data_IF_874824555613
#
_entry.id   IF_874824555613
#
_cell.length_a   1.000
_cell.length_b   1.000
_cell.length_c   1.000
_cell.angle_alpha   90.00
_cell.angle_beta   90.00
_cell.angle_gamma   90.00
#
_symmetry.space_group_name_H-M   'P 1'
#
loop_
_entity.id
_entity.type
_entity.pdbx_description
1 polymer ?
#
# COMPACT_ATOMS: atom_id res chain seq x y z
N UNK A 1 12.04 -5.18 42.23
CA UNK A 1 10.85 -3.95 42.64
C UNK A 1 9.13 -4.61 41.55
N UNK A 2 8.41 -5.46 41.72
CA UNK A 2 7.37 -5.62 40.85
C UNK A 2 6.92 -4.63 40.59
N UNK A 3 6.43 -3.89 39.08
CA UNK A 3 5.76 -3.07 37.95
C UNK A 3 4.70 -3.08 38.84
N UNK A 4 3.85 -1.73 39.38
CA UNK A 4 3.28 -1.36 40.11
C UNK A 4 1.82 -1.41 39.01
N UNK A 5 0.75 -2.06 39.08
CA UNK A 5 -0.37 -2.06 37.92
C UNK A 5 -1.19 -1.02 37.97
N UNK A 6 -1.00 -0.28 36.20
CA UNK A 6 -1.54 1.12 36.08
C UNK A 6 -2.73 0.26 34.68
N UNK A 7 -3.72 1.51 35.02
CA UNK A 7 -5.18 1.34 34.04
C UNK A 7 -4.64 1.28 32.70
N UNK A 8 -4.79 0.44 31.67
CA UNK A 8 -4.76 0.46 30.47
C UNK A 8 -4.91 1.35 29.55
N UNK A 9 -3.58 1.97 29.10
CA UNK A 9 -4.15 3.93 28.34
C UNK A 9 -5.04 3.60 27.43
N UNK A 10 -5.68 2.57 26.65
CA UNK A 10 -6.55 2.54 25.78
C UNK A 10 -7.86 3.23 26.72
N UNK A 11 -8.71 4.91 25.74
CA UNK A 11 -9.62 5.72 25.95
C UNK A 11 -10.74 4.43 26.44
N UNK A 12 -11.46 4.52 27.95
CA UNK A 12 -12.50 3.34 28.46
C UNK A 12 -12.65 2.81 28.87
N UNK A 13 -10.92 1.90 29.37
CA UNK A 13 -10.95 0.62 29.60
C UNK A 13 -10.33 0.40 30.94
N UNK A 14 -11.00 -0.38 31.91
CA UNK A 14 -10.78 -0.53 33.20
C UNK A 14 -10.29 -1.27 33.89
N UNK A 15 -9.18 -2.00 32.76
CA UNK A 15 -8.28 -3.23 33.24
C UNK A 15 -6.97 -2.72 33.84
N UNK A 16 -6.69 -2.91 34.63
CA UNK A 16 -5.30 -3.08 35.52
C UNK A 16 -4.23 -3.75 34.43
N UNK A 17 -2.96 -3.55 34.29
CA UNK A 17 -2.01 -3.89 33.26
C UNK A 17 -0.78 -3.57 34.31
N UNK A 18 0.41 -4.51 33.85
CA UNK A 18 1.57 -4.02 34.57
C UNK A 18 2.26 -3.17 33.31
N UNK A 19 1.73 -3.72 32.01
CA UNK A 19 2.45 -2.65 30.56
C UNK A 19 1.46 -1.36 30.67
N UNK A 20 1.87 -0.58 29.36
CA UNK A 20 1.05 0.15 28.60
C UNK A 20 -0.51 -0.43 28.74
N UNK A 21 -0.68 -1.43 28.35
CA UNK A 21 -1.72 -1.72 27.24
C UNK A 21 -2.35 -3.10 28.47
N UNK A 22 -3.58 -3.48 28.47
CA UNK A 22 -4.03 -4.70 28.72
C UNK A 22 -3.46 -5.81 27.55
N UNK A 23 -3.71 -7.51 27.30
CA UNK A 23 -2.77 -8.45 26.86
C UNK A 23 -3.91 -8.08 26.25
N UNK A 24 -4.79 -8.07 25.66
CA UNK A 24 -6.55 -7.76 24.87
C UNK A 24 -5.94 -6.48 23.70
N UNK A 25 -6.02 -5.35 24.26
CA UNK A 25 -5.69 -3.93 23.38
C UNK A 25 -4.09 -4.19 22.65
N UNK A 26 -3.46 -5.10 23.47
CA UNK A 26 -1.91 -4.93 23.59
C UNK A 26 -1.82 -6.15 22.08
N UNK A 27 -2.75 -7.34 22.03
CA UNK A 27 -3.27 -8.10 20.88
C UNK A 27 -3.62 -7.11 19.55
N UNK A 28 -4.68 -6.28 19.84
CA UNK A 28 -5.35 -5.58 18.72
C UNK A 28 -4.49 -4.33 18.17
N UNK A 29 -3.20 -3.77 18.62
CA UNK A 29 -2.58 -2.80 18.62
C UNK A 29 -1.32 -3.46 17.63
N UNK A 30 -0.79 -4.69 18.41
CA UNK A 30 -0.18 -5.67 17.74
C UNK A 30 -0.80 -5.97 15.84
N UNK A 31 -2.45 -6.52 16.32
CA UNK A 31 -2.97 -7.18 14.71
C UNK A 31 -2.88 -5.43 13.89
N UNK A 32 -3.07 -4.77 14.27
CA UNK A 32 -3.45 -3.29 13.36
C UNK A 32 -2.23 -2.70 13.01
N UNK A 33 -0.95 -2.99 13.49
CA UNK A 33 0.47 -2.62 13.24
C UNK A 33 0.61 -3.72 12.27
N UNK A 34 0.44 -5.73 12.08
CA UNK A 34 0.72 -5.82 11.17
C UNK A 34 -0.07 -5.93 9.80
N UNK A 35 -1.33 -5.62 10.18
CA UNK A 35 -1.88 -5.30 8.94
C UNK A 35 -1.69 -3.75 8.06
N UNK A 36 -1.26 -2.66 8.97
CA UNK A 36 -0.74 -1.28 8.02
C UNK A 36 0.49 -2.06 7.43
N UNK A 37 1.63 -2.93 8.44
CA UNK A 37 2.64 -3.91 7.57
C UNK A 37 2.58 -4.30 6.11
N UNK A 38 1.58 -5.34 5.87
CA UNK A 38 1.00 -6.13 4.99
C UNK A 38 0.13 -5.16 4.07
N UNK A 39 -0.54 -4.10 4.34
CA UNK A 39 -1.03 -3.15 3.31
C UNK A 39 0.15 -2.26 2.84
N UNK A 40 1.07 -1.91 3.13
CA UNK A 40 2.59 -1.12 3.21
C UNK A 40 3.63 -1.58 2.21
N UNK A 41 3.35 -3.05 2.16
CA UNK A 41 4.28 -3.75 1.50
C UNK A 41 3.55 -3.60 0.12
N UNK A 42 4.75 -2.64 -1.03
CA UNK A 42 4.41 -2.62 -2.11
C UNK A 42 4.15 -3.91 -3.05
N UNK A 43 3.62 -4.01 -4.30
CA UNK A 43 3.41 -5.10 -4.93
C UNK A 43 4.65 -5.90 -5.33
N UNK A 44 4.21 -7.26 -4.74
CA UNK A 44 5.62 -8.67 -5.41
C UNK A 44 5.97 -8.53 -6.80
N UNK A 45 7.18 -8.52 -6.67
CA UNK A 45 7.76 -8.52 -8.01
C UNK A 45 7.17 -9.01 -9.32
N UNK A 46 6.91 -10.32 -8.98
CA UNK A 46 6.33 -11.38 -9.58
C UNK A 46 4.82 -11.27 -10.23
N UNK A 47 4.40 -10.70 -9.23
CA UNK A 47 2.43 -9.73 -9.30
C UNK A 47 2.73 -8.84 -10.59
N UNK A 48 3.81 -7.66 -10.29
CA UNK A 48 4.28 -6.41 -10.80
C UNK A 48 4.44 -7.26 -12.59
N UNK A 49 5.34 -8.18 -12.64
CA UNK A 49 5.95 -8.53 -13.90
C UNK A 49 4.50 -9.41 -14.26
N UNK A 50 3.45 -10.11 -13.57
CA UNK A 50 1.69 -10.61 -14.17
C UNK A 50 1.19 -9.56 -14.95
N UNK A 51 1.15 -8.45 -13.97
CA UNK A 51 0.32 -7.16 -14.56
C UNK A 51 0.68 -6.61 -15.65
N UNK A 52 2.51 -6.50 -15.83
CA UNK A 52 2.57 -5.72 -16.92
C UNK A 52 2.66 -6.48 -18.16
N UNK A 53 2.48 -7.86 -18.17
CA UNK A 53 3.06 -9.25 -19.31
C UNK A 53 1.36 -9.13 -19.71
N UNK A 54 0.03 -8.99 -18.70
CA UNK A 54 -1.21 -8.95 -19.12
C UNK A 54 -1.37 -8.06 -19.80
N UNK A 55 -1.19 -6.79 -19.58
CA UNK A 55 -1.50 -5.34 -20.30
C UNK A 55 -0.40 -5.11 -20.96
N UNK A 56 -0.02 -6.02 -21.46
CA UNK A 56 1.64 -5.65 -22.87
C UNK A 56 2.52 -5.34 -22.93
N UNK A 57 2.93 -5.09 -21.97
CA UNK A 57 3.78 -3.62 -21.36
C UNK A 57 3.87 -2.53 -21.28
N UNK A 58 2.42 -2.13 -21.76
CA UNK A 58 1.93 -0.62 -22.09
C UNK A 58 0.82 -0.47 -20.99
N UNK A 59 1.37 1.03 -20.84
CA UNK A 59 0.16 2.08 -20.00
C UNK A 59 -1.60 1.92 -20.21
N UNK A 60 -2.30 1.19 -19.61
CA UNK A 60 -3.49 1.01 -20.13
C UNK A 60 -4.71 2.71 -20.22
N UNK A 61 -3.92 3.45 -19.87
CA UNK A 61 -4.88 4.70 -20.31
C UNK A 61 -3.93 5.76 -21.14
N UNK A 62 -2.71 5.66 -21.41
CA UNK A 62 -2.00 6.42 -22.49
C UNK A 62 -1.26 5.72 -23.28
N UNK A 63 -1.32 4.19 -23.23
CA UNK A 63 -0.65 3.51 -24.29
C UNK A 63 0.78 3.73 -24.46
N UNK A 64 1.64 4.52 -23.42
CA UNK A 64 2.97 4.75 -24.26
C UNK A 64 3.62 3.20 -23.20
N UNK A 65 5.04 2.70 -23.27
CA UNK A 65 5.88 1.92 -23.73
C UNK A 65 6.81 1.88 -22.86
N UNK A 66 7.65 1.45 -21.94
CA UNK A 66 8.34 1.57 -21.75
C UNK A 66 9.75 2.33 -21.91
N UNK A 67 10.16 1.95 -23.48
CA UNK A 67 10.78 2.28 -24.32
C UNK A 67 10.76 4.14 -24.83
N UNK A 68 9.64 4.64 -24.79
CA UNK A 68 9.34 5.60 -25.23
C UNK A 68 9.48 6.79 -23.86
N UNK A 69 9.40 8.44 -24.76
CA UNK A 69 9.57 9.46 -23.68
C UNK A 69 8.41 9.86 -23.10
N UNK A 70 8.33 10.17 -21.46
CA UNK A 70 7.64 10.83 -21.00
C UNK A 70 6.91 11.97 -21.83
N UNK A 71 5.77 12.05 -21.85
CA UNK A 71 5.11 13.08 -22.24
C UNK A 71 5.31 14.28 -21.46
N UNK A 72 4.99 14.47 -20.45
CA UNK A 72 5.97 15.72 -19.50
C UNK A 72 7.08 15.93 -19.44
N UNK A 73 7.67 15.42 -19.80
CA UNK A 73 9.72 15.52 -19.73
C UNK A 73 10.27 14.44 -20.75
N UNK A 74 10.91 15.21 -22.09
CA UNK A 74 10.75 14.16 -22.71
C UNK A 74 12.91 13.87 -22.39
N UNK A 75 13.32 14.37 -21.48
CA UNK A 75 13.92 13.91 -21.23
C UNK A 75 14.40 12.54 -20.02
N UNK A 76 13.36 12.57 -19.87
CA UNK A 76 12.93 11.24 -19.31
C UNK A 76 12.20 9.87 -19.97
N UNK A 77 12.67 8.82 -19.23
CA UNK A 77 11.74 7.48 -20.23
C UNK A 77 10.49 6.88 -19.37
N UNK A 78 9.38 6.64 -20.18
CA UNK A 78 8.54 6.22 -19.56
C UNK A 78 8.91 5.02 -18.37
N UNK A 79 8.72 4.87 -17.19
CA UNK A 79 8.49 3.83 -16.39
C UNK A 79 7.09 3.28 -16.04
N UNK A 80 6.94 1.83 -16.40
CA UNK A 80 5.90 1.53 -15.96
C UNK A 80 5.64 0.77 -14.33
N UNK A 81 4.59 1.16 -14.03
CA UNK A 81 4.56 0.22 -12.59
C UNK A 81 3.02 -0.12 -12.60
N UNK A 82 2.96 -1.19 -11.66
CA UNK A 82 1.98 -1.61 -10.98
C UNK A 82 1.08 -0.62 -10.29
N UNK A 83 0.01 -0.24 -10.26
CA UNK A 83 -0.79 0.45 -9.42
C UNK A 83 -1.74 -0.13 -9.05
N UNK A 84 -2.66 0.58 -7.89
CA UNK A 84 -3.78 -0.09 -7.54
C UNK A 84 -4.58 1.20 -7.94
N UNK A 85 -6.41 0.19 -8.27
CA UNK A 85 -7.39 0.71 -8.78
C UNK A 85 -8.09 0.89 -7.29
N UNK A 86 -7.82 0.69 -6.63
CA UNK A 86 -8.19 0.70 -5.54
C UNK A 86 -6.83 0.98 -4.05
N UNK A 87 -7.16 2.08 -4.23
CA UNK A 87 -6.03 2.06 -3.13
C UNK A 87 -6.04 1.54 -1.60
N UNK A 88 -4.82 1.13 -0.73
CA UNK A 88 -5.22 -0.04 -0.22
C UNK A 88 -5.47 1.05 1.51
N UNK A 89 -5.90 1.81 1.39
CA UNK A 89 -6.05 2.98 2.91
C UNK A 89 -7.92 2.81 2.33
N UNK A 90 -8.08 2.91 1.08
CA UNK A 90 -10.00 2.58 0.84
C UNK A 90 -10.24 1.05 0.42
N UNK A 91 -8.78 0.03 1.32
CA UNK A 91 -10.00 -1.19 1.37
C UNK A 91 -9.06 -1.80 -0.30
N UNK A 92 -8.80 -1.10 -0.76
CA UNK A 92 -7.94 -2.23 -1.98
C UNK A 92 -6.83 -3.03 -1.74
N UNK A 93 -6.78 -4.41 -2.56
CA UNK A 93 -6.11 -5.53 -2.35
C UNK A 93 -5.09 -5.54 -3.41
N UNK A 94 -4.17 -6.56 -3.22
CA UNK A 94 -2.83 -6.49 -3.93
C UNK A 94 -2.77 -7.41 -4.72
N UNK A 95 -4.27 -8.10 -5.40
CA UNK A 95 -4.66 -9.07 -6.60
C UNK A 95 -4.63 -8.29 -7.33
N UNK A 96 -4.53 -9.16 -8.60
CA UNK A 96 -4.24 -8.84 -10.02
C UNK A 96 -5.09 -8.13 -10.92
N UNK A 97 -6.67 -8.50 -10.27
CA UNK A 97 -8.14 -7.71 -10.35
C UNK A 97 -8.02 -6.22 -10.21
N UNK A 98 -7.47 -6.33 -8.94
CA UNK A 98 -7.01 -4.42 -8.31
C UNK A 98 -6.12 -3.88 -8.97
N UNK A 99 -5.08 -4.03 -10.17
CA UNK A 99 -3.78 -3.77 -10.54
C UNK A 99 -3.70 -3.87 -11.65
N UNK A 100 -3.06 -2.15 -12.41
CA UNK A 100 -3.31 -1.98 -13.36
C UNK A 100 -1.70 -1.59 -13.83
N UNK A 101 -1.50 -1.57 -15.02
CA UNK A 101 -0.39 -0.73 -15.43
C UNK A 101 -0.69 0.77 -15.88
N UNK A 102 0.34 1.39 -15.00
CA UNK A 102 0.38 3.05 -15.50
C UNK A 102 1.49 3.31 -15.55
N UNK A 103 1.77 4.59 -16.35
CA UNK A 103 3.08 5.20 -16.31
C UNK A 103 3.39 6.34 -15.61
N UNK A 104 4.62 6.12 -15.06
CA UNK A 104 4.50 7.08 -14.07
C UNK A 104 3.89 9.04 -14.48
N UNK A 105 3.45 9.04 -15.74
CA UNK A 105 2.95 10.07 -15.88
C UNK A 105 1.67 10.03 -15.30
N UNK A 106 0.77 9.23 -16.33
CA UNK A 106 -0.44 8.81 -15.79
C UNK A 106 -0.88 8.49 -14.13
N UNK A 107 0.23 7.69 -13.44
CA UNK A 107 0.18 7.21 -12.00
C UNK A 107 -0.44 8.94 -11.41
N UNK A 108 0.60 9.80 -11.53
CA UNK A 108 1.25 11.54 -11.15
C UNK A 108 -0.30 12.04 -11.33
N UNK A 109 -1.21 12.15 -12.43
CA UNK A 109 -2.04 12.55 -13.08
C UNK A 109 -3.37 11.91 -12.03
N UNK A 110 -3.76 10.44 -11.94
CA UNK A 110 -4.60 9.97 -11.23
C UNK A 110 -4.63 10.07 -9.23
N UNK A 111 -3.30 10.41 -9.15
CA UNK A 111 -2.88 11.40 -7.72
C UNK A 111 -3.11 12.40 -7.56
N UNK A 112 -3.31 13.30 -8.61
CA UNK A 112 -3.65 14.87 -8.43
C UNK A 112 -4.79 15.56 -8.70
N UNK A 113 -5.39 14.57 -9.65
CA UNK A 113 -6.43 14.83 -10.31
C UNK A 113 -7.89 15.51 -9.44
#
# INVERSE_FOLDING_TARGET
MPASLRVCSTPGCPRLSRETQCDEHRRASVRERQARRTRARGNDPRTIKRVLGRDGWACVVCGAKKRDVSRRDPTKRVSLQAAHIVAVEHGGSDELSNLRTLCTDCHHEEHHG
#
